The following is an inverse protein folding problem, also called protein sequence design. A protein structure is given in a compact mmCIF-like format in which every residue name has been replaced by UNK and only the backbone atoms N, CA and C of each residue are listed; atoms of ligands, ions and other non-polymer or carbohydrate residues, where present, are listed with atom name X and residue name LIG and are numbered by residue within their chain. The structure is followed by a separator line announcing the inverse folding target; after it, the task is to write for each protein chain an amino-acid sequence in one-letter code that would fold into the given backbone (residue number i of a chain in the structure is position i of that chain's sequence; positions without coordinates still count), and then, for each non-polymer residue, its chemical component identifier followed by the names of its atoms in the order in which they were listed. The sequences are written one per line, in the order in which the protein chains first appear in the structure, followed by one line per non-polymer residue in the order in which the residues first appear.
data_IF_350789501538
#
_entry.id   IF_350789501538
#
_cell.length_a   1.000
_cell.length_b   1.000
_cell.length_c   1.000
_cell.angle_alpha   90.00
_cell.angle_beta   90.00
_cell.angle_gamma   90.00
#
_symmetry.space_group_name_H-M   'P 1'
#
loop_
_entity.id
_entity.type
_entity.pdbx_description
1 polymer ?
#
# COMPACT_ATOMS: atom_id res chain seq x y z
N UNK A 1 26.99 -32.36 15.90
CA UNK A 1 26.60 -32.20 14.28
C UNK A 1 27.07 -30.96 14.16
N UNK A 2 27.85 -30.91 13.42
CA UNK A 2 28.35 -29.56 12.98
C UNK A 2 26.85 -29.07 11.36
N UNK A 3 26.67 -27.83 11.98
CA UNK A 3 25.28 -26.96 11.35
C UNK A 3 26.43 -26.25 9.93
N UNK A 4 25.82 -27.05 8.89
CA UNK A 4 25.95 -26.43 7.68
C UNK A 4 25.40 -25.46 7.27
N UNK A 5 26.02 -23.93 7.13
CA UNK A 5 25.03 -22.88 7.11
C UNK A 5 25.49 -22.72 5.73
N UNK A 6 24.49 -22.61 4.83
CA UNK A 6 24.21 -22.17 3.26
C UNK A 6 24.22 -20.79 3.56
N UNK A 7 25.57 -20.41 2.41
CA UNK A 7 26.33 -19.25 2.43
C UNK A 7 25.73 -18.29 0.98
N UNK A 8 25.15 -19.43 0.12
CA UNK A 8 24.21 -18.87 -0.60
C UNK A 8 23.05 -18.21 -0.60
N UNK A 9 22.42 -17.84 0.54
CA UNK A 9 20.99 -17.22 0.62
C UNK A 9 21.21 -16.03 -0.22
N UNK A 10 20.48 -15.97 -1.19
CA UNK A 10 20.34 -14.82 -1.57
C UNK A 10 19.17 -14.01 -0.87
N UNK A 11 20.44 -12.85 0.46
CA UNK A 11 19.91 -11.84 0.83
C UNK A 11 19.03 -11.08 -0.35
N UNK A 12 17.82 -10.54 -0.64
CA UNK A 12 17.11 -9.33 -1.19
C UNK A 12 17.26 -8.77 -0.04
N UNK A 13 16.93 -7.56 -0.54
CA UNK A 13 16.82 -6.12 -0.08
C UNK A 13 16.05 -5.20 -0.37
N UNK A 14 14.58 -4.79 -0.33
CA UNK A 14 13.71 -4.40 -0.74
C UNK A 14 13.76 -2.57 0.18
N UNK A 15 13.84 -1.60 -0.69
CA UNK A 15 13.44 -0.16 -0.55
C UNK A 15 12.27 -0.09 -0.39
N UNK A 16 11.73 -0.07 0.92
CA UNK A 16 10.50 0.61 0.86
C UNK A 16 10.55 1.93 1.23
N UNK A 17 9.53 3.02 0.76
CA UNK A 17 9.31 4.29 1.16
C UNK A 17 7.85 4.19 1.71
N UNK A 18 7.99 4.57 2.84
CA UNK A 18 6.87 5.01 3.95
C UNK A 18 6.29 6.18 3.90
N UNK A 19 5.66 7.04 3.19
CA UNK A 19 5.10 7.78 3.63
C UNK A 19 3.71 8.00 4.64
N UNK A 20 4.10 9.12 5.41
CA UNK A 20 2.67 9.23 6.17
C UNK A 20 1.19 9.70 5.48
N UNK A 21 0.49 8.19 5.50
CA UNK A 21 -0.37 8.25 4.96
C UNK A 21 -1.48 9.14 5.83
N UNK A 22 -2.50 10.23 5.41
CA UNK A 22 -3.83 10.76 6.25
C UNK A 22 -4.84 9.02 7.19
N UNK A 23 -4.55 9.81 7.91
CA UNK A 23 -5.25 8.39 8.98
C UNK A 23 -6.57 8.58 7.90
N UNK A 24 -7.38 7.35 7.99
CA UNK A 24 -8.63 6.88 7.69
C UNK A 24 -9.88 7.40 8.34
N UNK A 25 -10.73 8.02 8.29
CA UNK A 25 -11.52 8.32 8.98
C UNK A 25 -13.14 7.75 8.63
N UNK A 26 -14.16 7.65 9.76
CA UNK A 26 -15.55 7.92 9.07
C UNK A 26 -15.69 5.98 8.70
N UNK A 27 -16.75 5.79 7.81
CA UNK A 27 -16.55 4.51 7.14
C UNK A 27 -16.60 4.58 5.57
N UNK A 28 -15.80 5.76 5.02
CA UNK A 28 -16.16 6.09 3.56
C UNK A 28 -14.06 6.91 3.49
N UNK A 29 -13.45 6.84 2.93
CA UNK A 29 -12.25 7.10 2.66
C UNK A 29 -11.29 7.20 1.42
N UNK A 30 -11.33 8.41 1.36
CA UNK A 30 -10.52 8.47 -0.18
C UNK A 30 -9.56 9.40 -0.34
N UNK A 31 -8.12 8.77 -1.02
CA UNK A 31 -6.73 9.61 -0.88
C UNK A 31 -6.01 8.67 -2.07
N UNK A 32 -4.92 9.52 -2.50
CA UNK A 32 -3.96 9.00 -3.24
C UNK A 32 -2.98 8.35 -2.50
N UNK A 33 -2.54 6.73 -3.46
CA UNK A 33 -0.80 6.38 -2.48
C UNK A 33 -0.65 6.09 -3.98
N UNK A 34 0.72 6.62 -4.14
CA UNK A 34 1.49 6.63 -4.95
C UNK A 34 0.85 6.65 -6.52
N UNK A 35 0.06 7.83 -6.81
CA UNK A 35 -0.27 7.97 -8.49
C UNK A 35 -2.10 7.24 -8.35
N UNK A 36 -2.44 6.46 -7.30
CA UNK A 36 -3.84 5.88 -7.54
C UNK A 36 -4.56 6.24 -6.93
N UNK A 37 -6.08 6.92 -7.34
CA UNK A 37 -6.67 7.11 -6.29
C UNK A 37 -7.43 6.11 -6.11
N UNK A 38 -7.78 5.71 -4.51
CA UNK A 38 -8.50 5.16 -4.13
C UNK A 38 -9.25 5.32 -3.26
N UNK A 39 -10.54 4.71 -2.90
CA UNK A 39 -11.71 4.50 -1.80
C UNK A 39 -11.83 3.24 -0.97
N UNK A 40 -11.62 3.75 -0.02
CA UNK A 40 -11.50 2.52 0.99
C UNK A 40 -12.95 2.82 1.89
N UNK A 41 -13.88 1.47 2.09
CA UNK A 41 -14.54 1.43 3.03
C UNK A 41 -14.18 0.26 4.64
N UNK A 42 -14.86 0.47 5.78
CA UNK A 42 -14.83 0.21 6.86
C UNK A 42 -15.97 -0.82 6.57
N UNK A 43 -15.58 -1.92 6.55
CA UNK A 43 -16.18 -3.57 6.66
C UNK A 43 -15.92 -4.41 8.13
N UNK A 44 -17.12 -4.47 8.69
CA UNK A 44 -16.10 -5.39 9.80
C UNK A 44 -15.04 -4.21 11.19
N UNK A 45 -14.74 -3.13 10.56
CA UNK A 45 -13.64 -2.56 11.60
C UNK A 45 -12.73 -2.92 10.35
N UNK A 46 -12.80 -3.06 9.14
CA UNK A 46 -11.48 -3.37 8.72
C UNK A 46 -11.27 -3.01 7.31
N UNK A 47 -10.79 -2.17 6.90
CA UNK A 47 -10.57 -1.32 5.70
C UNK A 47 -10.37 -1.91 4.32
N UNK A 48 -11.11 -1.74 3.70
CA UNK A 48 -11.36 -2.93 2.39
C UNK A 48 -11.16 -1.47 1.63
N UNK A 49 -10.57 -2.12 0.48
CA UNK A 49 -10.60 -0.90 -1.10
C UNK A 49 -11.41 -1.36 -1.87
N UNK A 50 -12.66 -0.87 -2.07
CA UNK A 50 -13.42 -0.83 -3.13
C UNK A 50 -13.30 -0.30 -4.33
N UNK A 51 -12.78 0.70 -4.92
CA UNK A 51 -12.20 1.44 -5.98
C UNK A 51 -10.67 1.84 -6.28
N UNK A 52 -10.19 1.65 -7.49
CA UNK A 52 -8.76 2.42 -7.87
C UNK A 52 -8.61 2.64 -8.99
N UNK A 53 -8.20 3.75 -9.26
CA UNK A 53 -8.47 4.47 -10.34
C UNK A 53 -7.40 5.80 -10.45
N UNK A 54 -7.11 5.90 -12.04
CA UNK A 54 -5.87 6.91 -12.04
C UNK A 54 -6.73 8.37 -11.41
N UNK A 55 -5.97 9.36 -11.16
CA UNK A 55 -6.73 10.77 -10.71
C UNK A 55 -6.97 11.62 -11.49
N UNK A 56 -8.45 12.18 -11.15
CA UNK A 56 -8.94 12.93 -12.78
C UNK A 56 -8.08 14.03 -13.44
N UNK A 57 -7.15 14.55 -12.06
CA UNK A 57 -6.02 15.61 -12.44
C UNK A 57 -4.84 15.14 -13.13
N UNK A 58 -4.28 14.11 -13.43
CA UNK A 58 -3.73 12.83 -14.19
C UNK A 58 -4.44 12.77 -16.03
N UNK A 59 -5.55 12.72 -16.04
CA UNK A 59 -5.73 13.01 -17.54
C UNK A 59 -5.81 13.63 -18.23
N UNK A 60 -5.64 15.13 -17.64
CA UNK A 60 -5.84 16.28 -18.33
C UNK A 60 -4.13 16.83 -18.85
N UNK A 61 -3.02 15.89 -18.76
CA UNK A 61 -1.93 16.54 -19.30
C UNK A 61 -1.60 14.95 -20.79
#
# INVERSE_FOLDING_TARGET
MKQKYDMYARTGAVTVSVRPAMQRTGTVHTYVLNGTLLRDVLVGGKWVTHHASIPLESRAA
#
